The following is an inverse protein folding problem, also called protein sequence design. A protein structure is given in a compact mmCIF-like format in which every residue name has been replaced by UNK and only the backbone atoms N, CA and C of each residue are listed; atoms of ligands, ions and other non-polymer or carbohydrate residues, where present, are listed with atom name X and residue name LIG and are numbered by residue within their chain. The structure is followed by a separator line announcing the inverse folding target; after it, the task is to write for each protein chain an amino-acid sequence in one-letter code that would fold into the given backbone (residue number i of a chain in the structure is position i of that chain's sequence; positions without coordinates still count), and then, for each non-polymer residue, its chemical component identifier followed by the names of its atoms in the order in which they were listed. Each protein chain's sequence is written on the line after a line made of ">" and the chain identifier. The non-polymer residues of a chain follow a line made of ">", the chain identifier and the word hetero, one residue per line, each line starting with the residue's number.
data_IF_451551161285
#
_entry.id   IF_451551161285
#
_cell.length_a   1.000
_cell.length_b   1.000
_cell.length_c   1.000
_cell.angle_alpha   90.00
_cell.angle_beta   90.00
_cell.angle_gamma   90.00
#
_symmetry.space_group_name_H-M   'P 1'
#
loop_
_entity.id
_entity.type
_entity.pdbx_description
1 polymer ?
#
# COMPACT_ATOMS: atom_id res chain seq x y z
N UNK A 1 24.14 -7.08 15.21
CA UNK A 1 22.76 -8.02 16.02
C UNK A 1 22.02 -8.25 14.73
N UNK A 2 21.74 -9.28 14.52
CA UNK A 2 21.11 -9.96 13.35
C UNK A 2 19.38 -9.19 13.33
N UNK A 3 19.33 -9.00 12.07
CA UNK A 3 17.54 -8.43 12.20
C UNK A 3 15.80 -9.14 12.72
N UNK A 4 16.67 -10.85 12.70
CA UNK A 4 15.97 -11.50 13.39
C UNK A 4 16.13 -11.51 15.23
N UNK A 5 17.38 -10.50 15.69
CA UNK A 5 17.46 -10.84 17.31
C UNK A 5 16.59 -9.56 18.13
N UNK A 6 17.19 -8.54 16.57
CA UNK A 6 16.09 -7.40 16.82
C UNK A 6 14.66 -7.58 16.65
N UNK A 7 13.95 -8.24 15.83
CA UNK A 7 12.34 -8.22 15.77
C UNK A 7 12.46 -9.02 17.20
N UNK A 8 13.29 -10.60 17.40
CA UNK A 8 12.78 -11.28 18.36
C UNK A 8 12.98 -10.51 19.92
N UNK A 9 13.79 -9.45 20.26
CA UNK A 9 13.40 -8.81 21.62
C UNK A 9 12.58 -7.49 21.19
N UNK A 10 12.40 -6.82 20.05
CA UNK A 10 11.12 -6.21 20.12
C UNK A 10 9.60 -6.76 19.97
N UNK A 11 9.37 -7.74 19.40
CA UNK A 11 8.37 -9.24 19.48
C UNK A 11 8.38 -9.40 20.99
N UNK A 12 9.18 -9.86 21.45
CA UNK A 12 9.53 -10.51 22.98
C UNK A 12 8.94 -8.69 24.17
N UNK A 13 9.32 -8.06 23.92
CA UNK A 13 9.06 -6.73 24.70
C UNK A 13 7.52 -6.01 24.28
N UNK A 14 7.38 -6.15 23.33
CA UNK A 14 5.94 -6.02 22.75
C UNK A 14 4.85 -6.67 23.27
N UNK A 15 5.30 -8.03 23.32
CA UNK A 15 4.32 -9.25 23.64
C UNK A 15 3.97 -9.56 25.10
N UNK A 16 5.33 -9.00 25.99
CA UNK A 16 5.06 -9.06 27.34
C UNK A 16 4.14 -7.67 27.75
N UNK A 17 4.69 -6.50 27.53
CA UNK A 17 3.98 -5.11 27.36
C UNK A 17 2.27 -5.04 27.23
N UNK A 18 1.80 -6.25 26.29
CA UNK A 18 0.56 -6.83 25.77
C UNK A 18 0.03 -7.46 26.66
N UNK A 19 0.65 -8.53 27.21
CA UNK A 19 0.59 -9.86 28.27
C UNK A 19 -0.09 -8.98 29.73
N UNK A 20 1.26 -8.05 30.05
CA UNK A 20 0.77 -7.10 31.16
C UNK A 20 -0.63 -6.48 31.54
N UNK A 21 -0.67 -6.16 30.14
CA UNK A 21 -1.96 -5.01 30.25
C UNK A 21 -2.81 -5.71 30.25
N UNK A 22 -3.01 -6.87 29.10
CA UNK A 22 -4.10 -8.09 28.97
C UNK A 22 -4.43 -8.29 30.49
N UNK A 23 -3.61 -8.75 31.27
CA UNK A 23 -3.99 -9.11 32.45
C UNK A 23 -4.39 -8.25 33.12
N UNK A 24 -3.72 -7.03 33.69
CA UNK A 24 -4.53 -5.74 33.76
C UNK A 24 -6.08 -5.43 33.64
N UNK A 25 -6.28 -5.41 32.45
CA UNK A 25 -7.41 -5.08 31.76
C UNK A 25 -8.85 -6.53 31.84
N UNK A 26 -8.13 -7.39 32.25
CA UNK A 26 -8.89 -8.55 32.52
C UNK A 26 -9.32 -8.53 34.01
N UNK A 27 -8.07 -8.10 34.92
CA UNK A 27 -8.70 -7.77 36.25
C UNK A 27 -9.85 -6.70 36.81
N UNK A 28 -9.60 -5.86 35.71
CA UNK A 28 -10.72 -4.43 36.26
C UNK A 28 -12.07 -4.68 35.41
N UNK A 29 -12.16 -5.90 34.98
CA UNK A 29 -13.48 -6.11 33.70
C UNK A 29 -13.93 -7.34 35.12
N UNK A 30 -13.23 -7.91 35.57
CA UNK A 30 -14.21 -9.22 36.02
C UNK A 30 -14.02 -8.25 37.60
N UNK A 31 -13.89 -7.67 38.01
CA UNK A 31 -13.88 -6.81 39.53
C UNK A 31 -15.02 -5.67 39.28
N UNK A 32 -15.61 -5.39 38.46
CA UNK A 32 -16.96 -4.18 38.32
C UNK A 32 -18.17 -4.64 38.21
N UNK A 33 -18.73 -5.61 38.67
CA UNK A 33 -20.04 -5.92 38.52
C UNK A 33 -20.76 -6.78 39.74
N UNK A 34 -19.85 -7.39 41.21
CA UNK A 34 -20.29 -7.96 42.01
C UNK A 34 -20.44 -7.82 43.62
N UNK A 35 -20.18 -6.88 44.00
CA UNK A 35 -19.87 -6.18 45.32
C UNK A 35 -20.58 -5.45 46.02
N UNK A 36 -21.20 -4.22 45.12
CA UNK A 36 -22.00 -2.95 45.97
C UNK A 36 -23.17 -3.80 46.67
N UNK A 37 -24.56 -4.07 45.88
CA UNK A 37 -25.34 -4.83 46.84
C UNK A 37 -25.69 -5.34 48.12
N UNK A 38 -24.39 -6.43 48.28
CA UNK A 38 -24.94 -7.16 49.18
C UNK A 38 -23.89 -6.62 50.92
N UNK A 39 -23.69 -5.51 50.69
CA UNK A 39 -22.89 -4.50 52.11
C UNK A 39 -23.78 -3.84 52.74
N UNK A 40 -24.92 -3.50 51.87
CA UNK A 40 -25.99 -2.80 52.55
C UNK A 40 -27.03 -3.48 53.21
N UNK A 41 -26.76 -4.59 53.24
CA UNK A 41 -28.00 -5.13 54.36
C UNK A 41 -27.56 -6.32 55.82
N UNK A 42 -26.21 -5.77 55.77
CA UNK A 42 -25.48 -6.43 56.92
C UNK A 42 -24.77 -6.01 57.90
N UNK A 43 -25.35 -3.99 58.13
CA UNK A 43 -25.38 -3.42 58.97
C UNK A 43 -25.62 -3.45 60.54
N UNK A 44 -27.02 -4.32 60.44
CA UNK A 44 -27.87 -4.69 62.04
C UNK A 44 -27.92 -6.05 62.58
N UNK A 45 -26.51 -6.32 63.05
CA UNK A 45 -26.46 -6.95 64.12
C UNK A 45 -24.87 -7.68 64.42
N UNK A 46 -24.18 -7.11 65.13
CA UNK A 46 -23.31 -7.07 66.36
C UNK A 46 -24.24 -7.66 67.60
N UNK A 47 -23.77 -8.85 67.56
CA UNK A 47 -23.87 -9.52 69.07
C UNK A 47 -23.11 -10.90 69.22
N UNK A 48 -22.38 -10.90 69.90
CA UNK A 48 -21.53 -11.60 70.84
C UNK A 48 -20.56 -13.10 70.43
N UNK A 49 -19.63 -12.32 70.80
CA UNK A 49 -18.47 -13.45 71.42
C UNK A 49 -17.56 -14.68 70.25
N UNK A 50 -16.28 -14.46 70.69
CA UNK A 50 -15.34 -15.29 70.79
C UNK A 50 -14.42 -15.93 70.15
N UNK A 51 -13.08 -15.87 70.42
CA UNK A 51 -11.93 -17.04 70.37
C UNK A 51 -11.14 -17.63 69.20
N UNK A 52 -10.27 -17.53 68.96
CA UNK A 52 -8.89 -18.13 68.97
C UNK A 52 -8.73 -18.63 67.40
N UNK A 53 -7.77 -19.16 66.75
CA UNK A 53 -6.13 -19.15 66.80
C UNK A 53 -5.32 -19.01 65.48
N UNK A 54 -4.08 -18.52 65.72
CA UNK A 54 -3.17 -19.10 64.68
C UNK A 54 -2.96 -18.65 63.48
N UNK A 55 -1.80 -17.89 63.31
CA UNK A 55 -1.09 -17.75 61.69
C UNK A 55 -0.57 -18.46 61.21
N UNK A 56 -0.63 -18.20 59.69
CA UNK A 56 0.17 -17.79 59.06
C UNK A 56 -0.29 -16.56 57.41
N UNK A 57 -0.45 -15.48 57.63
CA UNK A 57 -0.25 -14.90 56.09
C UNK A 57 0.70 -13.97 55.56
N UNK A 58 1.74 -14.69 54.82
CA UNK A 58 2.04 -13.80 53.98
C UNK A 58 1.55 -12.33 53.56
N UNK A 59 2.68 -11.45 54.01
CA UNK A 59 1.93 -10.07 53.57
C UNK A 59 2.51 -9.49 52.43
N UNK A 60 1.57 -9.60 51.34
CA UNK A 60 1.57 -9.38 50.27
C UNK A 60 0.53 -7.87 50.80
N UNK A 61 2.02 -7.17 50.56
CA UNK A 61 1.27 -5.29 50.32
C UNK A 61 1.07 -4.98 49.12
N UNK A 62 -0.54 -5.37 49.09
CA UNK A 62 -1.34 -4.87 47.60
C UNK A 62 -1.23 -3.36 47.85
N UNK A 63 -0.22 -2.76 47.16
CA UNK A 63 -0.62 -1.40 47.08
C UNK A 63 -1.31 -1.51 45.71
N UNK A 64 -2.19 -1.21 45.36
CA UNK A 64 -3.86 -0.68 44.28
C UNK A 64 -2.43 0.49 43.81
N UNK A 65 -1.98 0.14 42.87
CA UNK A 65 -1.04 1.08 41.57
C UNK A 65 -2.28 1.39 40.78
N UNK A 66 -3.79 2.10 41.16
CA UNK A 66 -4.40 2.17 40.11
C UNK A 66 -3.97 3.03 38.82
N UNK A 67 -3.73 2.15 38.05
CA UNK A 67 -3.18 2.79 36.33
C UNK A 67 -4.06 4.04 35.90
N UNK A 68 -3.33 4.84 35.66
CA UNK A 68 -4.35 6.47 35.48
C UNK A 68 -4.76 6.13 34.49
N UNK A 69 -5.85 6.40 33.94
CA UNK A 69 -6.67 7.21 33.15
C UNK A 69 -5.72 7.64 31.83
N UNK A 70 -4.72 8.35 32.19
CA UNK A 70 -3.10 9.31 31.55
C UNK A 70 -2.37 7.71 31.23
N UNK A 71 -2.03 7.05 32.01
CA UNK A 71 -1.33 5.86 31.50
C UNK A 71 -1.84 5.02 30.81
N UNK A 72 -3.19 4.43 30.83
CA UNK A 72 -3.40 4.06 29.46
C UNK A 72 -3.68 4.55 28.24
N UNK A 73 -4.01 5.97 28.23
CA UNK A 73 -3.87 6.30 27.29
C UNK A 73 -3.10 7.22 26.82
N UNK A 74 -1.36 6.82 27.40
CA UNK A 74 0.04 7.06 26.73
C UNK A 74 0.25 5.67 25.98
N UNK A 75 -0.27 4.78 26.62
CA UNK A 75 0.45 3.83 26.15
C UNK A 75 -1.05 3.18 24.61
N UNK A 76 -1.92 3.50 24.97
CA UNK A 76 -2.86 3.18 23.19
C UNK A 76 -2.12 4.24 21.84
N UNK A 77 -1.77 5.73 22.64
CA UNK A 77 -0.96 6.64 22.18
C UNK A 77 0.48 6.11 21.78
N UNK A 78 1.12 5.56 22.39
CA UNK A 78 2.53 4.59 21.82
C UNK A 78 2.52 3.52 20.85
N UNK A 79 1.64 2.29 21.57
CA UNK A 79 1.48 1.66 19.92
C UNK A 79 1.08 2.06 19.24
N UNK A 80 -0.27 3.14 18.88
CA UNK A 80 -0.98 3.55 17.13
C UNK A 80 0.52 4.36 17.19
N UNK A 81 1.17 5.29 17.64
CA UNK A 81 2.38 6.05 16.78
C UNK A 81 3.84 5.63 16.63
N UNK A 82 3.92 3.73 17.28
CA UNK A 82 4.72 2.69 16.84
C UNK A 82 4.85 2.01 15.97
N UNK A 83 3.09 1.71 15.53
CA UNK A 83 2.67 0.81 14.59
C UNK A 83 2.34 1.44 12.98
N UNK A 84 2.84 3.21 13.15
CA UNK A 84 2.25 3.81 12.06
C UNK A 84 3.50 4.00 11.57
N UNK A 85 4.79 4.04 12.74
CA UNK A 85 5.67 4.21 11.99
C UNK A 85 6.55 2.81 11.39
N UNK A 86 6.64 1.84 11.85
CA UNK A 86 6.49 -0.09 10.98
C UNK A 86 6.12 0.23 9.63
N UNK A 87 4.63 0.62 9.55
CA UNK A 87 4.13 0.27 8.68
C UNK A 87 4.82 1.32 6.94
N UNK A 88 5.22 2.63 7.68
CA UNK A 88 5.90 3.57 6.70
C UNK A 88 7.32 3.05 6.34
N UNK A 89 8.01 2.66 7.43
CA UNK A 89 9.31 1.78 6.80
C UNK A 89 8.95 0.62 6.24
N UNK A 90 8.17 -0.15 6.22
CA UNK A 90 8.03 -1.13 5.49
C UNK A 90 7.60 -1.02 3.98
N UNK A 91 6.79 0.14 3.78
CA UNK A 91 6.27 1.34 2.63
C UNK A 91 7.51 1.29 2.11
N UNK A 92 8.45 2.12 2.67
CA UNK A 92 9.60 2.43 1.89
C UNK A 92 10.61 1.46 1.81
N UNK A 93 10.75 0.23 2.22
CA UNK A 93 11.56 -1.27 2.08
C UNK A 93 10.72 -1.47 0.72
N UNK A 94 9.78 -1.38 0.59
CA UNK A 94 8.30 -2.03 -0.40
C UNK A 94 8.91 -1.23 -2.18
N UNK A 95 9.35 0.25 -1.65
CA UNK A 95 9.88 1.03 -2.78
C UNK A 95 10.82 -0.10 -3.89
N UNK A 96 11.89 -0.43 -3.19
CA UNK A 96 13.18 -0.78 -4.12
C UNK A 96 12.61 -2.37 -4.14
N UNK A 97 11.77 -3.39 -3.36
CA UNK A 97 11.68 -4.61 -3.63
C UNK A 97 10.28 -4.21 -5.18
N UNK A 98 9.07 -3.45 -4.95
CA UNK A 98 8.48 -2.83 -6.41
C UNK A 98 8.85 -2.82 -7.53
N UNK A 99 10.46 -1.80 -7.76
CA UNK A 99 11.19 -1.53 -9.00
C UNK A 99 12.21 -2.54 -9.12
N UNK A 100 12.15 -3.36 -8.20
CA UNK A 100 13.51 -4.95 -8.73
C UNK A 100 12.15 -5.79 -9.61
N UNK A 101 11.38 -5.74 -8.77
CA UNK A 101 9.85 -6.65 -9.93
C UNK A 101 9.88 -6.61 -10.87
N UNK A 102 9.46 -5.08 -10.81
CA UNK A 102 9.16 -4.04 -12.10
C UNK A 102 10.30 -4.60 -13.41
N UNK A 103 11.43 -4.40 -12.77
CA UNK A 103 12.39 -4.34 -13.70
C UNK A 103 12.98 -6.01 -14.20
N UNK A 104 12.21 -6.95 -13.13
CA UNK A 104 12.32 -8.40 -13.76
C UNK A 104 11.35 -8.47 -14.83
N UNK A 105 9.89 -8.09 -14.19
CA UNK A 105 9.14 -8.34 -15.20
C UNK A 105 8.79 -7.93 -16.53
N UNK A 106 10.04 -6.81 -16.61
CA UNK A 106 9.78 -6.30 -18.07
C UNK A 106 10.92 -6.58 -19.09
N UNK A 107 11.95 -7.18 -18.10
CA UNK A 107 13.11 -7.59 -18.96
C UNK A 107 12.94 -9.25 -19.58
N UNK A 108 11.52 -9.94 -18.49
CA UNK A 108 11.38 -11.09 -18.80
C UNK A 108 10.54 -11.01 -20.41
N UNK A 109 9.83 -10.29 -20.49
CA UNK A 109 8.66 -10.08 -21.49
C UNK A 109 9.02 -9.81 -22.40
N UNK A 110 9.87 -9.01 -22.10
CA UNK A 110 11.29 -8.55 -23.55
C UNK A 110 11.63 -9.80 -24.23
N UNK A 111 12.63 -10.38 -23.17
CA UNK A 111 13.02 -11.87 -23.83
C UNK A 111 12.24 -12.92 -24.44
N UNK A 112 10.89 -12.59 -24.07
CA UNK A 112 9.32 -13.71 -24.70
C UNK A 112 9.50 -12.86 -26.37
N UNK A 113 9.46 -11.71 -25.97
CA UNK A 113 9.16 -11.04 -27.48
C UNK A 113 7.86 -9.57 -27.50
N UNK A 114 7.58 -9.87 -26.00
CA UNK A 114 6.42 -8.67 -25.74
C UNK A 114 4.87 -9.39 -26.17
N UNK A 115 4.92 -10.56 -25.53
CA UNK A 115 3.77 -11.26 -26.17
C UNK A 115 2.51 -11.09 -25.64
N UNK A 116 1.32 -10.99 -26.05
CA UNK A 116 -0.27 -10.58 -25.74
C UNK A 116 -0.52 -11.95 -25.16
N UNK A 117 -1.28 -11.97 -24.26
CA UNK A 117 -2.03 -13.05 -23.02
C UNK A 117 -2.86 -13.60 -24.24
N UNK A 118 -3.77 -13.03 -25.22
CA UNK A 118 -4.71 -13.34 -25.97
C UNK A 118 -4.90 -12.78 -27.03
N UNK A 119 -5.53 -12.91 -27.80
CA UNK A 119 -6.23 -11.93 -29.08
C UNK A 119 -7.02 -10.38 -28.60
N UNK A 120 -7.83 -10.94 -27.67
CA UNK A 120 -8.43 -9.72 -27.25
C UNK A 120 -7.77 -8.30 -26.66
N UNK A 121 -6.52 -8.94 -25.79
CA UNK A 121 -5.65 -8.04 -24.73
C UNK A 121 -4.34 -7.39 -25.31
N UNK A 122 -4.61 -6.31 -25.67
CA UNK A 122 -3.60 -5.54 -26.91
C UNK A 122 -1.93 -4.96 -26.12
N UNK A 123 -2.08 -5.57 -24.88
CA UNK A 123 -0.73 -5.10 -24.11
C UNK A 123 0.34 -6.38 -23.97
N UNK A 124 0.98 -6.73 -22.98
CA UNK A 124 1.70 -7.65 -22.87
C UNK A 124 2.04 -7.95 -21.61
N UNK A 125 2.38 -9.31 -21.34
CA UNK A 125 2.69 -10.17 -19.73
C UNK A 125 2.78 -9.20 -18.57
N UNK A 126 4.11 -8.40 -18.74
CA UNK A 126 4.38 -7.32 -18.13
C UNK A 126 3.27 -6.01 -17.09
N UNK A 127 2.67 -5.74 -18.32
CA UNK A 127 1.73 -4.87 -17.53
C UNK A 127 0.86 -6.04 -16.03
N UNK A 128 0.66 -6.80 -16.69
CA UNK A 128 0.01 -7.43 -15.52
C UNK A 128 0.47 -8.20 -14.39
N UNK A 129 2.12 -8.89 -14.69
CA UNK A 129 3.06 -9.20 -13.23
C UNK A 129 2.86 -7.82 -12.92
N UNK A 130 3.10 -6.66 -13.19
CA UNK A 130 3.59 -5.39 -12.29
C UNK A 130 2.01 -4.82 -11.64
N UNK A 131 0.99 -4.94 -12.33
CA UNK A 131 -0.25 -4.38 -11.42
C UNK A 131 -0.26 -5.27 -10.75
N UNK A 132 -0.36 -7.11 -10.83
CA UNK A 132 -0.56 -7.39 -9.89
C UNK A 132 0.11 -8.05 -8.83
N UNK A 133 1.78 -7.23 -8.88
CA UNK A 133 1.84 -7.07 -7.54
C UNK A 133 1.74 -5.40 -6.78
N UNK A 134 1.48 -4.33 -7.26
CA UNK A 134 1.11 -3.38 -6.77
C UNK A 134 -0.15 -3.58 -5.86
N UNK A 135 -1.17 -3.90 -6.90
CA UNK A 135 -2.34 -4.66 -5.82
C UNK A 135 -1.76 -5.57 -4.78
N UNK A 136 -1.51 -6.43 -4.96
CA UNK A 136 -0.88 -7.22 -3.81
C UNK A 136 -0.42 -6.16 -2.10
N UNK A 137 0.21 -5.29 -2.83
CA UNK A 137 1.35 -3.99 -1.73
C UNK A 137 -0.37 -3.68 -1.37
N UNK A 138 -1.12 -3.35 -2.07
CA UNK A 138 -2.23 -2.06 -1.65
C UNK A 138 -3.24 -3.10 -0.59
N UNK A 139 -3.52 -4.29 -1.35
CA UNK A 139 -4.45 -5.35 -0.25
C UNK A 139 -3.86 -5.51 1.19
N UNK A 140 -2.30 -5.14 1.39
CA UNK A 140 -1.83 -5.59 2.65
C UNK A 140 -2.10 -4.13 3.46
N UNK A 141 -1.89 -3.05 2.88
CA UNK A 141 -2.20 -1.94 3.54
C UNK A 141 -3.96 -1.89 3.57
N UNK A 142 -4.93 -2.27 2.93
CA UNK A 142 -5.85 -2.69 3.20
C UNK A 142 -6.69 -3.46 4.13
N UNK A 143 -5.93 -4.63 4.84
CA UNK A 143 -5.80 -5.47 5.68
C UNK A 143 -5.35 -5.43 7.06
N UNK A 144 -4.67 -3.80 6.80
CA UNK A 144 -4.36 -3.14 8.03
C UNK A 144 -5.59 -2.60 8.84
N UNK A 145 -7.02 -2.24 8.18
CA UNK A 145 -8.52 -2.17 8.72
C UNK A 145 -7.94 -0.82 9.62
N UNK A 146 -7.26 0.01 9.41
CA UNK A 146 -6.63 1.12 10.08
C UNK A 146 -8.02 2.45 10.65
N UNK A 147 -8.19 2.26 11.67
CA UNK A 147 -9.19 3.16 12.54
C UNK A 147 -9.65 4.40 12.48
N UNK A 148 -8.04 4.75 12.24
CA UNK A 148 -8.13 6.35 11.98
C UNK A 148 -7.30 6.47 10.64
N UNK A 149 -8.76 7.29 10.31
CA UNK A 149 -8.38 7.67 8.13
C UNK A 149 -7.59 8.63 8.19
N UNK A 150 -7.24 9.33 9.40
CA UNK A 150 -5.81 10.47 9.08
C UNK A 150 -4.58 9.54 8.64
N UNK A 151 -4.22 8.39 9.73
CA UNK A 151 -3.41 8.09 9.47
C UNK A 151 -3.27 6.55 8.35
N UNK A 152 -4.71 6.01 8.07
CA UNK A 152 -4.88 5.36 6.65
C UNK A 152 -3.91 6.30 5.49
N UNK A 153 -5.19 7.60 5.43
CA UNK A 153 -4.50 8.29 4.77
C UNK A 153 -2.85 8.62 4.35
N UNK A 154 -1.84 8.87 5.55
CA UNK A 154 -0.98 8.98 5.31
C UNK A 154 -0.57 7.32 4.38
N UNK A 155 -0.47 6.50 5.30
CA UNK A 155 -0.29 5.22 4.00
C UNK A 155 -0.86 4.83 2.93
N UNK A 156 -1.79 5.84 2.28
CA UNK A 156 -2.33 5.81 0.47
C UNK A 156 -1.13 7.18 0.31
N UNK A 157 -0.91 7.78 0.89
CA UNK A 157 -0.06 8.46 0.63
C UNK A 157 1.33 8.11 -0.06
N UNK A 158 2.22 7.65 1.23
CA UNK A 158 3.33 6.93 1.00
C UNK A 158 3.16 5.90 -0.26
N UNK A 159 1.93 4.91 -0.10
CA UNK A 159 2.24 4.43 -0.96
C UNK A 159 1.92 4.75 -2.76
N UNK A 160 1.45 5.78 -2.92
CA UNK A 160 1.97 6.73 -3.64
C UNK A 160 2.76 6.94 -4.75
N UNK A 161 3.65 7.02 -3.67
CA UNK A 161 5.08 7.31 -4.20
C UNK A 161 5.56 6.24 -4.72
N UNK A 162 5.32 5.10 -4.26
CA UNK A 162 6.11 3.68 -4.74
C UNK A 162 5.41 3.61 -6.22
N UNK A 163 3.98 3.84 -6.09
CA UNK A 163 3.85 3.34 -7.63
C UNK A 163 4.17 4.61 -8.45
N UNK A 164 4.27 5.71 -8.17
CA UNK A 164 4.94 6.94 -9.09
C UNK A 164 6.07 6.12 -9.48
N UNK A 165 7.15 6.08 -8.67
CA UNK A 165 8.10 5.37 -9.03
C UNK A 165 8.18 3.66 -10.15
N UNK A 166 7.55 3.20 -9.56
CA UNK A 166 7.33 1.96 -10.87
C UNK A 166 6.58 1.92 -12.00
N UNK A 167 5.56 2.95 -12.08
CA UNK A 167 5.08 3.35 -13.33
C UNK A 167 6.18 4.17 -14.23
N UNK A 168 6.81 4.91 -13.78
CA UNK A 168 7.84 5.92 -14.38
C UNK A 168 8.72 5.14 -14.80
N UNK A 169 8.97 4.18 -13.69
CA UNK A 169 10.58 3.31 -13.86
C UNK A 169 9.91 2.72 -15.61
N UNK A 170 8.70 1.88 -15.13
CA UNK A 170 8.04 1.15 -16.65
C UNK A 170 8.53 2.13 -17.46
N UNK A 171 7.99 2.96 -18.19
CA UNK A 171 7.45 3.87 -18.95
C UNK A 171 9.20 4.27 -19.07
N UNK A 172 10.11 4.72 -18.63
CA UNK A 172 11.33 5.20 -18.67
C UNK A 172 12.18 4.08 -20.33
N UNK A 173 11.63 2.97 -19.62
CA UNK A 173 12.34 1.47 -19.75
C UNK A 173 11.43 1.44 -21.20
N UNK A 174 10.31 1.79 -21.45
CA UNK A 174 9.44 1.44 -22.62
C UNK A 174 10.62 2.36 -24.10
N UNK A 175 10.67 4.07 -22.86
CA UNK A 175 11.16 4.68 -24.05
C UNK A 175 12.32 4.29 -25.02
N UNK A 176 13.11 4.09 -23.33
CA UNK A 176 14.80 3.82 -24.02
C UNK A 176 15.28 2.17 -24.81
N UNK A 177 13.91 1.58 -24.69
CA UNK A 177 14.11 0.22 -25.62
C UNK A 177 13.25 1.31 -27.24
N UNK A 178 12.33 1.84 -27.05
CA UNK A 178 11.17 1.55 -28.25
C UNK A 178 12.16 2.36 -29.67
N UNK A 179 13.10 2.80 -29.81
CA UNK A 179 14.11 2.99 -31.15
C UNK A 179 14.46 1.88 -31.51
N UNK A 180 14.87 0.63 -30.83
CA UNK A 180 15.30 -0.71 -31.50
C UNK A 180 13.99 -1.50 -32.01
N UNK A 181 12.56 -1.11 -31.96
CA UNK A 181 12.17 -1.86 -32.17
C UNK A 181 10.98 -0.92 -33.16
N UNK A 182 11.54 0.06 -33.65
CA UNK A 182 10.54 1.13 -34.69
C UNK A 182 9.99 0.30 -35.62
N UNK A 183 11.18 -0.82 -36.43
CA UNK A 183 10.90 -1.88 -37.56
C UNK A 183 9.92 -3.20 -36.95
N UNK A 184 9.72 -3.64 -35.87
CA UNK A 184 8.84 -4.03 -35.53
C UNK A 184 7.15 -3.85 -35.03
N UNK A 185 6.69 -3.36 -36.38
CA UNK A 185 5.15 -2.38 -35.82
C UNK A 185 4.42 -3.36 -34.62
N UNK A 186 4.60 -4.99 -35.08
CA UNK A 186 3.65 -5.30 -33.98
C UNK A 186 4.06 -4.78 -32.19
N UNK A 187 5.40 -4.86 -31.92
CA UNK A 187 5.94 -5.02 -31.05
C UNK A 187 5.65 -3.21 -30.25
N UNK A 188 6.42 -2.56 -31.73
CA UNK A 188 5.80 -0.98 -31.26
C UNK A 188 4.44 -0.86 -30.73
N UNK A 189 3.74 -1.00 -31.49
CA UNK A 189 2.12 -1.09 -30.80
C UNK A 189 1.94 -1.54 -29.42
N UNK A 190 2.07 -2.92 -29.18
CA UNK A 190 2.18 -3.46 -27.96
C UNK A 190 2.92 -2.80 -26.79
N UNK A 191 3.89 -1.92 -27.11
CA UNK A 191 4.79 -0.96 -26.03
C UNK A 191 4.35 0.17 -25.61
N UNK A 192 3.34 0.90 -26.90
CA UNK A 192 2.36 2.06 -26.73
C UNK A 192 0.98 1.20 -25.95
N UNK A 193 0.44 0.36 -26.08
CA UNK A 193 -0.67 -0.10 -25.42
C UNK A 193 -0.13 -0.89 -24.17
N UNK A 194 0.81 -0.92 -23.74
CA UNK A 194 1.79 -1.11 -22.47
C UNK A 194 1.30 0.42 -21.49
N UNK A 195 2.30 0.93 -22.26
CA UNK A 195 2.15 2.05 -21.81
C UNK A 195 0.82 2.87 -21.55
N UNK A 196 -0.05 3.06 -22.25
CA UNK A 196 -1.64 3.25 -22.31
C UNK A 196 -1.78 2.49 -21.37
N UNK A 197 -1.95 1.02 -20.98
CA UNK A 197 -2.49 0.38 -19.94
C UNK A 197 -2.01 0.49 -18.78
N UNK A 198 -1.22 1.09 -18.63
CA UNK A 198 -0.53 1.33 -17.21
C UNK A 198 -1.40 2.35 -16.56
N UNK A 199 -1.52 3.65 -17.62
CA UNK A 199 -2.70 4.77 -17.10
C UNK A 199 -4.08 3.94 -16.55
N UNK A 200 -4.78 3.42 -17.78
CA UNK A 200 -5.76 2.68 -17.61
C UNK A 200 -6.00 1.93 -15.88
N UNK A 201 -5.08 0.87 -15.42
CA UNK A 201 -4.84 0.48 -14.55
C UNK A 201 -4.60 1.29 -13.34
N UNK A 202 -3.72 2.10 -13.46
CA UNK A 202 -3.48 3.36 -12.07
C UNK A 202 -4.78 4.06 -11.62
N UNK A 203 -5.87 4.42 -12.63
CA UNK A 203 -7.02 4.88 -12.96
C UNK A 203 -7.52 3.82 -11.68
N UNK A 204 -7.84 2.22 -11.64
CA UNK A 204 -8.59 1.76 -10.76
C UNK A 204 -7.70 1.94 -9.79
N UNK A 205 -6.65 1.60 -9.64
CA UNK A 205 -5.87 1.73 -7.90
C UNK A 205 -6.10 3.27 -7.37
N UNK A 206 -6.25 4.21 -8.13
CA UNK A 206 -6.59 5.52 -7.24
C UNK A 206 -7.95 5.36 -6.77
N UNK A 207 -8.81 5.04 -8.39
CA UNK A 207 -10.51 4.65 -7.17
C UNK A 207 -10.47 3.96 -5.95
N UNK A 208 -9.84 2.52 -6.17
CA UNK A 208 -9.67 1.25 -4.96
C UNK A 208 -9.03 1.94 -3.89
N UNK A 209 -8.41 3.57 -3.72
CA UNK A 209 -7.89 4.17 -2.91
C UNK A 209 -9.25 4.90 -2.16
N UNK A 210 -10.10 4.96 -3.02
CA UNK A 210 -11.06 5.90 -2.31
C UNK A 210 -10.94 7.34 -2.57
N UNK A 211 -10.83 7.45 -4.24
CA UNK A 211 -10.03 9.14 -4.45
C UNK A 211 -10.65 10.26 -3.63
N UNK A 212 -11.98 10.44 -2.93
CA UNK A 212 -12.96 11.48 -2.31
C UNK A 212 -12.23 11.63 -1.03
N UNK A 213 -11.81 10.53 -0.40
CA UNK A 213 -11.37 10.71 0.88
C UNK A 213 -9.71 10.69 1.35
N UNK A 214 -9.13 10.87 -0.14
CA UNK A 214 -7.50 11.08 -0.28
C UNK A 214 -7.83 12.31 -0.10
N UNK A 215 -6.08 12.66 0.87
CA UNK A 215 -5.62 14.05 1.30
C UNK A 215 -5.55 14.48 -0.11
N UNK A 216 -5.47 16.05 -0.61
CA UNK A 216 -5.19 16.81 -1.49
C UNK A 216 -4.09 16.42 -2.44
N UNK A 217 -3.00 16.47 -1.67
CA UNK A 217 -1.81 16.47 -1.99
C UNK A 217 -1.90 15.10 -2.83
N UNK A 218 -2.09 13.73 -2.26
CA UNK A 218 -1.84 12.55 -2.64
C UNK A 218 -2.80 12.74 -4.16
N UNK A 219 -3.90 12.86 -4.15
CA UNK A 219 -4.47 13.59 -5.64
C UNK A 219 -4.16 13.86 -6.41
N UNK A 220 -3.52 15.22 -6.20
CA UNK A 220 -2.76 16.09 -7.05
C UNK A 220 -1.50 14.96 -7.32
N UNK A 221 -0.90 14.52 -7.06
CA UNK A 221 0.37 13.60 -7.50
C UNK A 221 -0.39 12.62 -7.89
N UNK A 222 -1.18 11.69 -8.29
CA UNK A 222 -1.90 10.80 -9.00
C UNK A 222 -2.45 11.16 -10.20
N UNK A 223 -2.66 12.29 -10.19
CA UNK A 223 -3.54 13.44 -11.09
C UNK A 223 -2.05 13.61 -12.18
N UNK A 224 -1.14 14.17 -11.54
CA UNK A 224 0.09 14.66 -12.02
C UNK A 224 1.00 13.44 -12.87
N UNK A 225 0.51 12.21 -12.06
CA UNK A 225 1.14 10.83 -12.65
C UNK A 225 0.58 10.19 -14.22
N UNK A 226 -0.59 11.00 -14.32
CA UNK A 226 -1.64 10.26 -15.19
C UNK A 226 -0.97 10.85 -16.28
N UNK A 227 -0.96 12.62 -15.92
CA UNK A 227 -0.61 13.47 -17.42
C UNK A 227 0.56 12.82 -17.72
N UNK A 228 1.75 12.79 -16.69
CA UNK A 228 3.29 12.52 -17.41
C UNK A 228 3.12 10.87 -18.34
N UNK A 229 2.30 9.69 -17.66
CA UNK A 229 2.08 8.91 -18.56
C UNK A 229 1.41 9.04 -19.79
N UNK A 230 0.41 9.75 -20.11
CA UNK A 230 0.08 10.24 -21.38
C UNK A 230 0.55 11.14 -21.92
N UNK A 231 2.13 11.96 -21.41
CA UNK A 231 2.87 11.95 -22.29
C UNK A 231 3.47 11.35 -22.71
N UNK A 232 4.24 10.13 -22.27
CA UNK A 232 5.05 9.41 -22.82
C UNK A 232 4.22 8.48 -23.57
N UNK A 233 2.60 8.13 -23.80
CA UNK A 233 1.56 7.79 -24.77
C UNK A 233 2.02 8.60 -25.71
N UNK A 234 1.56 9.72 -25.86
CA UNK A 234 1.87 10.74 -26.94
C UNK A 234 3.22 10.57 -27.77
N UNK A 235 4.72 10.69 -26.86
CA UNK A 235 5.73 10.60 -27.14
C UNK A 235 6.16 9.15 -28.26
N UNK A 236 5.45 7.90 -27.72
CA UNK A 236 5.94 6.73 -28.45
C UNK A 236 4.56 6.86 -29.54
N UNK A 237 3.75 7.35 -29.14
CA UNK A 237 2.40 7.45 -30.82
C UNK A 237 3.08 8.33 -31.62
N UNK A 238 4.28 9.64 -31.76
CA UNK A 238 4.58 10.25 -32.53
C UNK A 238 5.97 9.84 -33.32
N UNK A 239 6.72 8.99 -32.51
CA UNK A 239 7.40 7.90 -33.17
C UNK A 239 7.27 6.86 -33.43
N UNK A 240 6.12 6.24 -33.66
CA UNK A 240 5.72 4.73 -34.17
C UNK A 240 5.00 5.74 -35.59
N UNK A 241 4.75 7.24 -35.46
CA UNK A 241 4.19 7.47 -37.05
C UNK A 241 4.96 8.14 -37.94
N UNK A 242 6.06 8.72 -37.20
CA UNK A 242 7.20 9.64 -38.13
C UNK A 242 7.54 8.53 -39.34
N UNK A 243 7.52 6.87 -38.69
CA UNK A 243 8.18 6.10 -40.14
C UNK A 243 7.28 5.93 -41.09
N UNK A 244 5.96 6.73 -41.62
CA UNK A 244 4.72 6.30 -42.31
C UNK A 244 4.89 7.68 -42.72
N UNK A 245 5.22 8.94 -42.55
CA UNK A 245 5.28 10.41 -43.04
C UNK A 245 5.99 10.26 -44.33
N UNK A 246 6.82 9.86 -44.33
CA UNK A 246 7.58 9.98 -46.04
C UNK A 246 6.77 8.98 -47.11
N UNK A 247 5.90 7.84 -46.47
CA UNK A 247 5.05 7.18 -47.58
C UNK A 247 3.80 8.09 -48.00
N UNK A 248 3.54 8.55 -47.09
CA UNK A 248 1.96 9.51 -46.87
C UNK A 248 2.07 10.82 -47.86
N UNK A 249 3.10 11.16 -47.84
CA UNK A 249 3.43 12.28 -48.80
C UNK A 249 4.33 11.75 -49.71
N UNK A 250 4.28 11.36 -50.20
CA UNK A 250 4.74 10.46 -51.55
C UNK A 250 3.35 10.14 -52.45
N UNK A 251 2.17 9.42 -51.82
CA UNK A 251 1.08 8.85 -51.32
C UNK A 251 0.17 10.05 -52.09
N UNK A 252 0.13 10.97 -50.86
CA UNK A 252 -0.54 12.68 -51.30
C UNK A 252 -0.08 13.10 -52.87
N UNK A 253 1.19 13.08 -53.11
CA UNK A 253 1.73 13.95 -54.37
C UNK A 253 1.45 13.01 -55.45
N UNK A 254 1.33 11.86 -55.57
CA UNK A 254 0.80 10.80 -56.34
C UNK A 254 -0.57 11.36 -56.80
N UNK A 255 -1.53 10.90 -55.94
CA UNK A 255 -2.69 11.19 -55.93
C UNK A 255 -3.23 12.60 -56.39
N UNK A 256 -2.18 13.53 -55.84
CA UNK A 256 -2.22 15.02 -56.59
C UNK A 256 -2.25 15.41 -57.80
N UNK A 257 -0.82 14.42 -58.12
CA UNK A 257 -0.89 14.21 -59.93
C UNK A 257 -1.96 13.60 -60.81
N UNK A 258 -2.60 13.00 -59.81
CA UNK A 258 -3.84 11.99 -61.19
C UNK A 258 -4.98 12.83 -61.04
N UNK A 259 -5.04 13.65 -59.89
CA UNK A 259 -5.95 15.09 -60.11
C UNK A 259 -5.72 15.68 -61.08
N UNK A 260 -4.89 16.42 -61.15
CA UNK A 260 -4.25 17.07 -62.46
C UNK A 260 -4.53 16.39 -63.87
N UNK A 261 -4.72 15.18 -64.25
CA UNK A 261 -4.64 14.49 -65.39
C UNK A 261 -6.44 14.55 -65.44
N UNK A 262 -7.26 14.98 -64.89
CA UNK A 262 -8.76 14.42 -64.86
C UNK A 262 -8.96 15.96 -64.64
N UNK A 263 -8.50 16.83 -64.09
CA UNK A 263 -9.18 18.80 -64.24
C UNK A 263 -8.76 19.25 -65.77
#
# INVERSE_FOLDING_TARGET
>A
MSAEMIWKCLSDDLANGLAQHTITAKYYFNNTEENILDSLSKVNKLRDSSKSTGQDKVVLKSGMNKIKSSDYMNLCFRVKCWFEGLVLIWLAENDEVSANYLRNAYDRDKQDGFQCSSEHVLYSNSVVDVFTQLNQCFDVIRKLECPDKQVEGQFFHRFSLTVEKVLLAYADRVLADFSTYKTDQRVACILVNNTQQLRVQLEKVYENMARESLESNTRDRLSALQGRLNEVVDKLAIQLTDQFEPGVRLHARECGKLLQKVS
#
